data_IF_614305397742
#
_entry.id   IF_614305397742
#
_cell.length_a   1.000
_cell.length_b   1.000
_cell.length_c   1.000
_cell.angle_alpha   90.00
_cell.angle_beta   90.00
_cell.angle_gamma   90.00
#
_symmetry.space_group_name_H-M   'P 1'
#
loop_
_entity.id
_entity.type
_entity.pdbx_description
1 polymer ?
#
# COMPACT_ATOMS: atom_id res chain seq x y z
N UNK A 1 -18.36 7.42 -5.77
CA UNK A 1 -18.30 6.50 -4.88
C UNK A 1 -19.30 6.37 -4.01
N UNK A 2 -19.34 7.28 -3.30
CA UNK A 2 -20.31 6.87 -2.08
C UNK A 2 -21.56 7.06 -2.17
N UNK A 3 -22.39 7.82 -3.54
CA UNK A 3 -23.75 7.36 -3.69
C UNK A 3 -24.34 5.77 -4.14
N UNK A 4 -23.31 5.29 -4.99
CA UNK A 4 -23.87 4.25 -4.83
C UNK A 4 -24.21 2.86 -4.01
N UNK A 5 -23.02 3.32 -2.70
CA UNK A 5 -23.05 2.19 -1.67
C UNK A 5 -24.61 2.96 -0.96
N UNK A 6 -24.67 4.16 -0.57
CA UNK A 6 -26.12 4.62 -0.38
C UNK A 6 -27.03 4.07 -0.52
N UNK A 7 -27.40 3.85 -2.05
CA UNK A 7 -28.48 3.43 -2.91
C UNK A 7 -28.84 1.98 -2.40
N UNK A 8 -27.30 1.15 -2.41
CA UNK A 8 -27.45 -0.12 -2.10
C UNK A 8 -27.92 -0.30 -0.97
N UNK A 9 -27.75 0.44 0.19
CA UNK A 9 -27.78 0.04 2.12
C UNK A 9 -29.21 0.57 2.08
N UNK A 10 -29.62 1.68 1.66
CA UNK A 10 -31.21 2.07 1.29
C UNK A 10 -32.25 0.38 0.63
N UNK A 11 -32.04 0.16 -0.31
CA UNK A 11 -32.28 -0.87 -1.07
C UNK A 11 -32.46 -1.97 -0.31
N UNK A 12 -31.41 -2.68 0.40
CA UNK A 12 -31.06 -3.60 1.61
C UNK A 12 -32.13 -3.30 2.59
N UNK A 13 -31.94 -1.80 2.87
CA UNK A 13 -32.95 -1.74 4.30
C UNK A 13 -34.85 -1.83 3.60
N UNK A 14 -34.71 -1.24 2.76
CA UNK A 14 -36.31 -1.76 2.14
C UNK A 14 -36.56 -3.00 2.03
N UNK A 15 -35.45 -4.07 1.45
CA UNK A 15 -36.12 -5.48 1.40
C UNK A 15 -35.79 -6.37 2.53
N UNK A 16 -35.04 -5.85 3.75
CA UNK A 16 -34.97 -6.47 5.13
C UNK A 16 -36.76 -6.12 5.94
N UNK A 17 -37.40 -5.68 5.16
CA UNK A 17 -38.93 -5.36 5.77
C UNK A 17 -39.30 -6.05 6.77
N UNK A 18 -39.06 -7.81 6.68
CA UNK A 18 -39.33 -8.57 7.28
C UNK A 18 -38.92 -8.87 8.96
N UNK A 19 -36.89 -8.26 9.04
CA UNK A 19 -37.05 -8.39 10.43
C UNK A 19 -36.26 -6.91 10.71
N UNK A 20 -36.80 -6.49 11.75
CA UNK A 20 -37.06 -4.91 12.69
C UNK A 20 -35.37 -4.70 13.39
N UNK A 21 -34.66 -5.98 13.87
CA UNK A 21 -33.30 -5.81 14.26
C UNK A 21 -32.07 -5.65 13.29
N UNK A 22 -32.98 -6.64 12.12
CA UNK A 22 -31.63 -6.04 10.40
C UNK A 22 -32.10 -4.46 10.16
N UNK A 23 -33.15 -4.22 10.18
CA UNK A 23 -33.27 -3.12 9.84
C UNK A 23 -32.93 -1.63 10.64
N UNK A 24 -33.14 -2.18 11.89
CA UNK A 24 -32.33 -1.00 12.84
C UNK A 24 -30.80 -0.73 12.43
N UNK A 25 -30.04 -2.21 12.58
CA UNK A 25 -28.98 -2.07 12.30
C UNK A 25 -28.16 -1.84 11.14
N UNK A 26 -29.09 -1.69 9.75
CA UNK A 26 -28.82 -1.33 8.67
C UNK A 26 -28.87 0.52 8.42
N UNK A 27 -30.14 0.58 9.05
CA UNK A 27 -30.32 2.41 9.04
C UNK A 27 -29.20 3.21 10.06
N UNK A 28 -28.82 2.37 10.86
CA UNK A 28 -27.90 2.73 12.08
C UNK A 28 -26.56 2.93 11.23
N UNK A 29 -25.96 2.03 10.39
CA UNK A 29 -25.06 1.87 9.73
C UNK A 29 -25.02 3.10 8.12
N UNK A 30 -25.85 3.20 7.75
CA UNK A 30 -26.44 4.29 6.85
C UNK A 30 -26.26 5.54 7.37
N UNK A 31 -26.66 5.64 8.24
CA UNK A 31 -26.33 6.87 9.06
C UNK A 31 -24.49 6.88 9.80
N UNK A 32 -24.08 6.10 9.92
CA UNK A 32 -23.08 6.61 10.65
C UNK A 32 -22.05 6.44 9.17
N UNK A 33 -22.05 5.76 7.78
CA UNK A 33 -21.41 6.03 6.86
C UNK A 33 -21.82 6.95 6.34
N UNK A 34 -22.75 7.91 5.93
CA UNK A 34 -23.38 9.14 5.27
C UNK A 34 -22.23 10.42 7.01
N UNK A 35 -22.50 9.99 7.76
CA UNK A 35 -21.76 11.39 8.59
C UNK A 35 -20.18 11.13 8.46
N UNK A 36 -19.14 9.95 8.18
CA UNK A 36 -18.07 9.66 7.53
C UNK A 36 -17.89 10.14 6.48
N UNK A 37 -18.63 10.18 5.58
CA UNK A 37 -18.84 10.52 4.56
C UNK A 37 -18.65 12.17 4.57
N UNK A 38 -19.39 12.69 5.02
CA UNK A 38 -19.81 14.46 5.31
C UNK A 38 -18.55 14.80 5.63
N UNK A 39 -17.99 14.16 6.85
CA UNK A 39 -16.72 14.65 7.11
C UNK A 39 -15.73 14.40 6.10
N UNK A 40 -15.12 13.67 5.58
CA UNK A 40 -14.51 13.24 4.62
C UNK A 40 -14.52 14.55 3.57
N UNK A 41 -15.65 14.40 3.38
CA UNK A 41 -16.14 15.74 1.91
C UNK A 41 -15.32 17.15 2.75
N UNK A 42 -16.06 17.42 3.73
CA UNK A 42 -15.34 18.63 4.63
C UNK A 42 -13.76 18.47 4.76
N UNK A 43 -13.03 17.64 5.24
CA UNK A 43 -11.64 17.00 5.42
C UNK A 43 -11.19 17.72 4.28
N UNK A 44 -11.41 16.59 2.71
CA UNK A 44 -10.93 16.72 1.84
C UNK A 44 -10.94 18.27 1.37
N UNK A 45 -11.94 19.06 1.42
CA UNK A 45 -12.11 20.73 1.10
C UNK A 45 -10.96 21.45 1.65
N UNK A 46 -11.27 21.33 2.72
CA UNK A 46 -10.02 21.74 3.59
C UNK A 46 -8.71 21.92 2.82
N UNK A 47 -8.57 20.47 3.07
CA UNK A 47 -6.46 20.31 2.80
C UNK A 47 -6.92 20.52 1.53
N UNK A 48 -7.97 20.72 0.23
CA UNK A 48 -7.45 21.45 -0.94
C UNK A 48 -7.01 22.60 -0.99
N UNK A 49 -7.99 23.42 0.16
CA UNK A 49 -7.31 25.05 0.12
C UNK A 49 -6.22 25.38 0.25
N UNK A 50 -5.66 24.41 1.09
CA UNK A 50 -4.38 24.40 1.58
C UNK A 50 -3.51 24.42 0.71
N UNK A 51 -3.56 23.25 -0.63
CA UNK A 51 -2.73 23.01 -1.60
C UNK A 51 -2.79 24.19 -2.88
N UNK A 52 -3.90 25.16 -2.55
CA UNK A 52 -4.46 25.80 -3.68
C UNK A 52 -4.28 27.40 -2.99
N UNK A 53 -3.66 27.44 -2.16
CA UNK A 53 -3.43 28.97 -1.25
C UNK A 53 -1.53 29.19 -1.29
N UNK A 54 -1.34 30.07 -1.06
CA UNK A 54 0.35 30.41 -0.95
C UNK A 54 0.33 30.40 0.88
N UNK A 55 1.35 30.24 1.37
CA UNK A 55 1.35 30.00 2.78
C UNK A 55 1.38 31.11 3.36
N UNK A 56 1.02 32.65 3.27
CA UNK A 56 0.38 33.71 2.99
C UNK A 56 -1.00 33.81 4.05
N UNK A 57 -1.41 32.98 3.12
CA UNK A 57 -2.89 32.83 3.38
C UNK A 57 -3.25 31.63 4.82
N UNK A 58 -2.23 31.09 4.79
CA UNK A 58 -3.18 29.81 5.65
C UNK A 58 -3.14 30.58 7.51
N UNK A 59 -2.71 31.27 7.71
CA UNK A 59 -3.53 31.83 8.76
C UNK A 59 -4.79 32.35 9.24
N UNK A 60 -5.31 32.92 7.56
CA UNK A 60 -6.75 32.78 7.65
C UNK A 60 -7.51 31.78 7.47
N UNK A 61 -7.07 30.82 6.86
CA UNK A 61 -7.47 29.39 6.47
C UNK A 61 -7.54 29.04 7.83
N UNK A 62 -6.77 28.62 8.53
CA UNK A 62 -7.16 27.87 10.20
C UNK A 62 -7.69 28.68 10.71
N UNK A 63 -7.37 30.40 10.96
CA UNK A 63 -9.04 30.94 11.43
C UNK A 63 -10.78 30.60 11.24
N UNK A 64 -10.52 30.01 10.18
CA UNK A 64 -11.45 30.34 9.60
C UNK A 64 -12.48 28.91 9.50
N UNK A 65 -11.43 27.77 9.58
CA UNK A 65 -11.43 26.50 9.55
C UNK A 65 -11.38 25.67 10.93
N UNK A 66 -11.07 26.18 12.00
CA UNK A 66 -10.45 26.10 13.22
C UNK A 66 -11.57 25.25 13.68
N UNK A 67 -12.98 25.08 13.93
CA UNK A 67 -13.73 24.07 14.16
C UNK A 67 -13.53 22.69 13.66
N UNK A 68 -12.99 22.44 12.55
CA UNK A 68 -12.78 21.38 11.96
C UNK A 68 -11.57 21.09 11.88
N UNK A 69 -10.19 21.25 12.39
CA UNK A 69 -9.34 20.99 12.48
C UNK A 69 -8.88 20.49 14.05
N UNK A 70 -9.78 19.41 14.29
CA UNK A 70 -9.75 18.72 15.37
C UNK A 70 -8.49 17.54 15.08
N UNK A 71 -8.05 16.24 15.96
CA UNK A 71 -7.15 15.74 16.03
C UNK A 71 -7.65 14.47 14.96
N UNK A 72 -9.03 14.17 14.47
CA UNK A 72 -9.40 13.49 13.68
C UNK A 72 -9.10 14.00 12.60
N UNK A 73 -9.09 15.26 11.94
CA UNK A 73 -8.81 15.95 10.96
C UNK A 73 -7.41 15.44 10.43
N UNK A 74 -6.24 16.34 11.27
CA UNK A 74 -4.81 15.78 11.67
C UNK A 74 -4.80 14.47 11.28
N UNK A 75 -5.15 13.26 12.04
CA UNK A 75 -5.06 12.17 11.53
C UNK A 75 -5.59 12.03 10.20
N UNK A 76 -6.39 11.93 9.43
CA UNK A 76 -7.17 12.47 7.94
C UNK A 76 -5.62 12.90 7.02
N UNK A 77 -5.25 14.35 7.53
CA UNK A 77 -4.22 14.76 6.85
C UNK A 77 -2.74 14.01 6.72
N UNK A 78 -2.66 13.42 7.86
CA UNK A 78 -1.28 12.75 8.11
C UNK A 78 -1.17 11.00 7.15
N UNK A 79 -2.37 10.94 7.21
CA UNK A 79 -2.50 9.34 6.25
C UNK A 79 -2.66 9.80 4.98
N UNK A 80 -3.26 11.03 4.68
CA UNK A 80 -3.52 11.41 2.84
C UNK A 80 -2.07 11.69 2.66
N UNK A 81 -0.83 12.56 3.62
CA UNK A 81 0.36 12.97 3.11
C UNK A 81 0.54 11.56 2.89
N UNK A 82 1.27 10.87 4.06
CA UNK A 82 1.64 9.45 3.57
C UNK A 82 1.23 8.65 2.48
N UNK A 83 -0.12 8.66 2.37
CA UNK A 83 -0.01 7.91 1.14
C UNK A 83 0.10 8.36 -0.56
N UNK A 84 0.33 9.98 -0.48
CA UNK A 84 0.65 10.51 -1.76
C UNK A 84 2.09 10.58 -2.23
N UNK A 85 2.87 10.65 -0.94
CA UNK A 85 4.85 10.06 -0.93
C UNK A 85 4.62 8.64 -1.02
N UNK A 86 3.35 7.72 -1.13
CA UNK A 86 3.67 6.43 -1.75
C UNK A 86 3.37 5.96 -2.80
N UNK A 87 2.65 6.84 -3.33
CA UNK A 87 2.05 7.01 -4.55
C UNK A 87 2.67 7.75 -5.95
N UNK A 88 2.58 8.65 -5.87
CA UNK A 88 3.37 9.78 -6.65
C UNK A 88 4.60 9.31 -7.09
N UNK A 89 5.72 9.22 -5.80
CA UNK A 89 7.26 9.50 -6.02
C UNK A 89 7.57 8.05 -6.63
N UNK A 90 7.19 7.06 -5.84
CA UNK A 90 6.67 5.49 -5.64
C UNK A 90 7.13 5.47 -7.32
N UNK A 91 5.54 5.53 -7.43
CA UNK A 91 5.15 5.35 -9.23
C UNK A 91 6.01 5.83 -10.53
N UNK A 92 6.09 7.35 -10.00
CA UNK A 92 7.06 8.00 -11.24
C UNK A 92 8.51 7.62 -11.21
N UNK A 93 9.05 7.13 -10.01
CA UNK A 93 10.39 6.28 -10.03
C UNK A 93 10.15 5.17 -10.88
N UNK A 94 9.30 4.38 -9.90
CA UNK A 94 9.00 3.02 -10.88
C UNK A 94 8.73 3.07 -12.81
N UNK A 95 7.95 4.03 -13.40
CA UNK A 95 7.73 4.37 -14.49
C UNK A 95 8.74 4.93 -15.36
N UNK A 96 10.41 5.68 -14.50
CA UNK A 96 11.49 5.64 -15.33
C UNK A 96 12.47 4.79 -15.76
N UNK A 97 11.75 3.75 -14.65
CA UNK A 97 12.98 2.12 -14.87
C UNK A 97 12.79 1.21 -15.55
N UNK A 98 11.07 1.11 -16.05
CA UNK A 98 10.88 0.00 -16.57
C UNK A 98 10.94 -0.23 -18.60
N UNK A 99 11.72 -0.89 -18.75
CA UNK A 99 11.70 -1.00 -20.17
C UNK A 99 10.21 -0.40 -21.06
N UNK A 100 10.19 -0.02 -22.25
CA UNK A 100 9.18 0.42 -23.13
C UNK A 100 8.13 -1.04 -23.24
N UNK A 101 9.32 -1.99 -23.72
CA UNK A 101 8.72 -3.13 -24.01
C UNK A 101 7.92 -4.22 -22.56
N UNK A 102 9.03 -3.90 -21.90
CA UNK A 102 8.30 -4.77 -20.36
C UNK A 102 7.03 -3.80 -20.12
N UNK A 103 6.79 -2.84 -19.80
CA UNK A 103 5.12 -1.89 -19.68
C UNK A 103 4.65 -2.45 -20.81
N UNK A 104 4.63 -2.32 -22.15
CA UNK A 104 3.73 -3.19 -23.61
C UNK A 104 3.34 -4.51 -22.85
N UNK A 105 3.93 -5.04 -22.84
CA UNK A 105 3.94 -6.63 -22.47
C UNK A 105 3.30 -6.41 -20.88
N UNK A 106 3.45 -5.94 -19.72
CA UNK A 106 2.63 -6.03 -18.74
C UNK A 106 0.80 -4.95 -19.01
N UNK A 107 1.09 -4.24 -19.99
CA UNK A 107 -0.14 -3.38 -20.65
C UNK A 107 -1.52 -4.77 -21.64
N UNK A 108 -0.26 -5.68 -22.25
CA UNK A 108 -1.14 -6.55 -23.03
C UNK A 108 -1.39 -7.79 -21.89
N UNK A 109 -0.63 -7.87 -20.95
CA UNK A 109 -1.29 -8.97 -19.85
C UNK A 109 -2.30 -8.49 -19.11
N UNK A 110 -2.54 -7.55 -18.39
CA UNK A 110 -3.63 -6.77 -18.05
C UNK A 110 -4.81 -6.56 -18.65
N UNK A 111 -4.64 -5.97 -19.83
CA UNK A 111 -5.71 -6.10 -20.79
C UNK A 111 -6.61 -7.61 -20.88
N UNK A 112 -5.84 -8.79 -21.23
CA UNK A 112 -5.96 -9.82 -21.18
C UNK A 112 -6.82 -10.51 -19.84
N UNK A 113 -5.88 -10.12 -18.74
CA UNK A 113 -6.68 -10.19 -17.48
C UNK A 113 -8.18 -9.54 -17.72
N UNK A 114 -8.83 -8.66 -17.91
CA UNK A 114 -9.92 -7.54 -18.24
C UNK A 114 -10.51 -8.35 -19.12
N UNK A 115 -10.24 -8.74 -19.98
CA UNK A 115 -11.10 -9.65 -21.36
C UNK A 115 -11.90 -10.72 -20.30
N UNK A 116 -11.14 -11.37 -19.51
CA UNK A 116 -10.91 -13.04 -18.83
C UNK A 116 -12.22 -12.99 -17.40
N UNK A 117 -12.50 -11.39 -16.63
CA UNK A 117 -13.34 -11.01 -15.78
C UNK A 117 -14.12 -11.38 -16.27
N UNK A 118 -15.49 -12.19 -15.59
CA UNK A 118 -16.79 -12.21 -15.86
C UNK A 118 -17.45 -11.60 -14.69
N UNK A 119 -16.47 -11.49 -13.28
CA UNK A 119 -17.26 -11.47 -11.98
C UNK A 119 -15.96 -11.32 -11.02
N UNK A 120 -16.14 -10.58 -10.08
CA UNK A 120 -14.98 -10.41 -8.78
C UNK A 120 -14.58 -11.34 -8.36
N UNK A 121 -15.39 -12.97 -8.06
CA UNK A 121 -14.74 -14.00 -7.81
C UNK A 121 -13.34 -14.17 -9.10
N UNK A 122 -13.94 -14.50 -9.97
CA UNK A 122 -12.53 -14.69 -11.17
C UNK A 122 -11.86 -14.06 -11.25
N UNK A 123 -11.60 -12.30 -10.79
CA UNK A 123 -10.71 -11.83 -10.83
C UNK A 123 -9.94 -12.02 -9.42
N UNK A 124 -10.20 -12.53 -8.37
CA UNK A 124 -9.71 -12.79 -7.11
C UNK A 124 -9.06 -13.85 -7.52
N UNK A 125 -9.44 -15.20 -8.31
CA UNK A 125 -8.74 -16.49 -8.29
C UNK A 125 -7.73 -16.33 -9.87
N UNK A 126 -7.74 -15.11 -10.59
CA UNK A 126 -6.58 -14.63 -11.75
C UNK A 126 -5.56 -14.14 -10.69
N UNK A 127 -5.94 -13.47 -10.24
CA UNK A 127 -4.47 -12.78 -8.97
C UNK A 127 -4.14 -13.81 -8.97
N UNK A 128 -4.95 -14.79 -7.79
CA UNK A 128 -4.04 -15.72 -6.72
C UNK A 128 -3.27 -16.27 -7.98
N UNK A 129 -3.71 -16.84 -9.04
CA UNK A 129 -3.27 -17.41 -10.12
C UNK A 129 -1.64 -16.88 -10.89
N UNK A 130 -1.97 -16.01 -10.86
CA UNK A 130 -0.90 -14.45 -11.88
C UNK A 130 0.62 -14.67 -10.38
N UNK A 131 -0.34 -14.41 -9.27
CA UNK A 131 0.98 -14.71 -8.17
C UNK A 131 1.65 -16.51 -7.78
N UNK A 132 0.58 -17.22 -8.12
CA UNK A 132 1.18 -18.57 -7.59
C UNK A 132 2.49 -18.82 -8.89
N UNK A 133 1.95 -18.10 -10.06
CA UNK A 133 3.35 -18.34 -11.69
C UNK A 133 3.96 -17.33 -11.02
N UNK A 134 4.10 -16.43 -10.24
CA UNK A 134 5.75 -15.49 -10.22
C UNK A 134 5.35 -14.75 -11.52
N UNK A 135 3.82 -14.26 -11.76
CA UNK A 135 4.13 -12.95 -13.41
C UNK A 135 3.30 -11.83 -12.48
N UNK A 136 3.33 -11.91 -11.12
CA UNK A 136 2.50 -10.56 -10.71
C UNK A 136 3.99 -10.13 -10.58
N UNK A 137 4.42 -9.44 -11.56
CA UNK A 137 5.78 -8.56 -11.73
C UNK A 137 5.22 -7.32 -11.97
N UNK A 138 6.37 -6.43 -11.11
CA UNK A 138 6.56 -4.78 -10.98
C UNK A 138 6.03 -4.48 -12.00
N UNK A 139 6.02 -4.68 -12.90
CA UNK A 139 5.55 -3.77 -14.58
C UNK A 139 4.32 -3.73 -14.51
N UNK A 140 4.03 -5.59 -14.06
CA UNK A 140 2.19 -5.74 -14.23
C UNK A 140 1.31 -4.36 -12.94
N UNK A 141 1.87 -4.77 -11.62
CA UNK A 141 1.38 -4.12 -10.38
C UNK A 141 1.62 -2.10 -10.87
N UNK A 142 2.72 -1.88 -11.51
CA UNK A 142 2.27 -0.50 -11.68
C UNK A 142 1.51 0.14 -13.10
N UNK A 143 1.48 -0.91 -14.16
CA UNK A 143 0.56 -0.90 -14.87
C UNK A 143 -1.24 -0.95 -14.27
N UNK A 144 -0.81 -1.54 -13.57
CA UNK A 144 -2.86 -1.78 -12.37
C UNK A 144 -2.98 -0.21 -11.31
N UNK A 145 -1.29 -0.02 -10.78
CA UNK A 145 -1.55 1.68 -9.99
C UNK A 145 -1.93 2.49 -11.01
N UNK A 146 -1.50 2.53 -12.11
CA UNK A 146 -0.96 3.55 -13.37
C UNK A 146 -2.77 3.65 -13.89
N UNK A 147 -3.62 2.39 -14.19
CA UNK A 147 -5.17 1.96 -14.52
C UNK A 147 -6.00 2.57 -13.41
N UNK A 148 -5.84 2.11 -12.12
CA UNK A 148 -6.30 2.40 -11.29
C UNK A 148 -6.73 4.12 -10.93
N UNK A 149 -5.64 4.77 -11.15
CA UNK A 149 -5.13 6.05 -10.83
C UNK A 149 -5.47 7.01 -11.89
N UNK A 150 -5.93 6.70 -13.10
CA UNK A 150 -6.29 7.14 -14.37
C UNK A 150 -7.95 7.27 -14.50
N UNK A 151 -8.71 6.11 -13.74
CA UNK A 151 -10.05 5.98 -13.72
C UNK A 151 -10.44 6.49 -12.74
N UNK A 152 -9.78 6.77 -11.28
CA UNK A 152 -10.16 7.16 -10.05
C UNK A 152 -10.26 8.80 -10.66
N UNK A 153 -9.00 9.44 -10.79
CA UNK A 153 -9.03 10.56 -11.52
C UNK A 153 -9.94 10.96 -13.28
N UNK A 154 -10.56 9.80 -13.69
CA UNK A 154 -11.56 10.14 -15.17
C UNK A 154 -12.71 10.71 -14.46
N UNK A 155 -13.57 11.91 -14.67
CA UNK A 155 -14.96 12.16 -14.54
C UNK A 155 -15.25 11.50 -15.17
N UNK A 156 -15.43 10.34 -16.56
CA UNK A 156 -16.17 10.33 -17.23
C UNK A 156 -16.51 8.64 -17.11
N UNK A 157 -15.86 8.18 -16.19
CA UNK A 157 -16.20 6.92 -15.93
C UNK A 157 -17.06 6.43 -15.44
N UNK A 158 -17.51 5.40 -15.20
CA UNK A 158 -18.55 4.79 -14.51
C UNK A 158 -18.49 4.49 -13.08
N UNK A 159 -19.41 4.37 -12.19
CA UNK A 159 -18.10 4.17 -10.75
C UNK A 159 -18.48 3.37 -10.34
N UNK A 160 -19.29 2.11 -11.09
CA UNK A 160 -18.69 0.88 -11.29
C UNK A 160 -17.40 0.07 -11.61
N UNK A 161 -17.19 0.77 -12.88
CA UNK A 161 -15.64 0.66 -13.10
C UNK A 161 -14.64 1.20 -12.07
N UNK A 162 -14.89 1.97 -11.24
CA UNK A 162 -13.77 2.24 -10.44
C UNK A 162 -13.74 1.73 -9.49
N UNK A 163 -15.07 1.06 -8.68
CA UNK A 163 -15.21 0.18 -8.05
C UNK A 163 -14.10 -1.16 -7.95
N UNK A 164 -14.34 -1.80 -9.67
CA UNK A 164 -13.61 -2.75 -10.10
C UNK A 164 -12.31 -2.77 -10.38
N UNK A 165 -11.99 -1.76 -10.58
CA UNK A 165 -10.71 -1.54 -10.72
C UNK A 165 -9.57 -0.63 -9.30
N UNK A 166 -10.27 -0.46 -8.45
CA UNK A 166 -9.79 -0.39 -7.09
C UNK A 166 -9.22 -1.80 -6.54
N UNK A 167 -10.25 -2.74 -6.85
CA UNK A 167 -10.59 -4.17 -6.37
C UNK A 167 -9.43 -4.96 -6.29
N UNK A 168 -9.37 -5.09 -8.16
CA UNK A 168 -8.33 -5.45 -8.85
C UNK A 168 -7.19 -5.14 -8.09
N UNK A 169 -7.02 -3.66 -8.23
CA UNK A 169 -5.49 -3.18 -7.82
C UNK A 169 -4.91 -3.64 -6.42
N UNK A 170 -5.65 -3.35 -5.47
CA UNK A 170 -5.86 -3.90 -4.02
C UNK A 170 -5.68 -5.14 -3.63
N UNK A 171 -6.37 -6.06 -4.41
CA UNK A 171 -6.32 -8.04 -4.25
C UNK A 171 -5.04 -8.05 -4.84
N UNK A 172 -4.36 -7.79 -6.27
CA UNK A 172 -3.07 -7.45 -6.62
C UNK A 172 -2.15 -7.43 -5.26
N UNK A 173 -1.87 -5.84 -4.80
CA UNK A 173 -1.38 -5.33 -3.84
C UNK A 173 -0.96 -6.89 -2.23
N UNK A 174 -2.53 -7.19 -1.99
CA UNK A 174 -2.39 -7.78 -1.01
C UNK A 174 -1.37 -8.99 -1.53
N UNK A 175 -2.07 -9.71 -2.40
CA UNK A 175 -1.43 -11.07 -3.35
C UNK A 175 0.08 -11.15 -2.81
N UNK A 176 0.53 -9.56 -3.41
CA UNK A 176 2.08 -9.53 -3.87
C UNK A 176 2.62 -9.39 -2.32
N UNK A 177 2.10 -8.81 -1.29
CA UNK A 177 2.65 -8.81 0.24
C UNK A 177 2.27 -10.24 0.77
N UNK A 178 1.69 -10.60 0.52
CA UNK A 178 1.45 -12.41 1.08
C UNK A 178 2.78 -13.53 0.81
N UNK A 179 3.50 -13.17 -0.56
CA UNK A 179 4.45 -14.02 -0.81
C UNK A 179 5.96 -13.21 -1.07
N UNK A 180 5.86 -11.97 0.14
CA UNK A 180 7.06 -11.75 0.63
C UNK A 180 8.04 -12.34 1.03
N UNK A 181 9.13 -13.35 1.05
CA UNK A 181 9.75 -13.32 2.21
C UNK A 181 9.94 -12.76 3.51
N UNK A 182 9.90 -13.45 4.69
CA UNK A 182 9.95 -12.93 5.93
C UNK A 182 10.75 -11.87 6.10
N UNK A 183 12.04 -12.01 4.98
CA UNK A 183 13.27 -11.30 5.38
C UNK A 183 12.93 -9.80 4.54
N UNK A 184 12.36 -9.63 3.79
CA UNK A 184 12.52 -8.40 2.91
C UNK A 184 11.28 -7.83 3.42
N UNK A 185 10.45 -8.49 4.59
CA UNK A 185 9.80 -7.51 5.90
C UNK A 185 9.99 -6.94 6.77
N UNK A 186 10.99 -8.11 7.28
CA UNK A 186 12.26 -7.58 8.48
C UNK A 186 13.02 -6.82 7.88
N UNK A 187 13.30 -6.38 6.81
CA UNK A 187 14.37 -5.10 6.39
C UNK A 187 13.59 -4.34 6.09
N UNK A 188 12.31 -4.33 5.47
CA UNK A 188 11.32 -2.92 5.38
C UNK A 188 11.20 -2.48 6.76
N UNK A 189 11.31 -3.04 8.02
CA UNK A 189 11.06 -2.90 9.17
C UNK A 189 11.99 -1.82 9.81
N UNK A 190 13.03 -2.38 9.22
CA UNK A 190 14.32 -2.62 10.15
C UNK A 190 15.08 -0.77 9.16
N UNK A 191 14.54 -0.85 8.22
CA UNK A 191 14.82 0.24 7.63
C UNK A 191 14.03 1.55 7.92
N UNK A 192 13.08 1.57 8.60
CA UNK A 192 11.85 2.69 9.29
C UNK A 192 12.77 3.09 10.72
N UNK A 193 13.50 2.76 11.33
CA UNK A 193 13.82 2.49 12.70
C UNK A 193 14.90 3.81 12.66
N UNK A 194 15.06 4.65 13.04
CA UNK A 194 15.99 5.39 12.97
C UNK A 194 17.00 4.98 13.82
N UNK A 195 16.79 5.38 15.80
CA UNK A 195 17.98 4.66 16.96
C UNK A 195 18.43 3.51 16.93
N UNK A 196 19.25 3.72 16.68
CA UNK A 196 20.75 2.15 16.90
C UNK A 196 20.48 1.41 17.86
N UNK A 197 19.26 1.69 19.28
CA UNK A 197 19.36 1.37 20.13
C UNK A 197 17.98 0.31 20.07
N UNK A 198 16.75 1.02 18.99
CA UNK A 198 15.47 0.24 18.59
C UNK A 198 15.48 -0.60 17.74
N UNK A 199 16.72 0.04 17.06
CA UNK A 199 17.16 -1.17 15.78
C UNK A 199 17.95 -2.66 15.96
N UNK A 200 18.63 -2.47 17.39
CA UNK A 200 19.18 -3.48 17.62
C UNK A 200 17.60 -4.58 18.59
N UNK A 201 16.28 -3.82 19.39
CA UNK A 201 15.47 -4.58 20.07
C UNK A 201 14.94 -5.39 18.92
N UNK A 202 14.61 -4.50 17.66
CA UNK A 202 14.04 -4.91 16.53
C UNK A 202 14.87 -6.14 16.04
N UNK A 203 16.26 -6.18 16.15
CA UNK A 203 16.58 -7.47 15.79
C UNK A 203 16.92 -8.43 16.86
N UNK A 204 16.77 -8.36 17.58
CA UNK A 204 16.67 -9.30 18.92
C UNK A 204 14.94 -9.37 18.40
N UNK A 205 14.52 -8.95 18.74
CA UNK A 205 12.93 -9.41 18.19
C UNK A 205 12.45 -10.25 17.03
N UNK A 206 13.34 -9.78 16.13
CA UNK A 206 13.48 -10.97 14.41
C UNK A 206 14.29 -12.42 14.53
N UNK A 207 14.89 -12.28 15.63
CA UNK A 207 15.71 -13.36 15.80
C UNK A 207 15.23 -14.24 16.80
N UNK A 208 14.65 -13.80 17.30
CA UNK A 208 14.01 -14.77 18.63
C UNK A 208 13.00 -15.59 17.93
N UNK A 209 12.94 -16.95 18.23
CA UNK A 209 11.54 -17.46 17.77
C UNK A 209 10.39 -17.30 18.70
N UNK A 210 9.24 -17.29 18.84
CA UNK A 210 8.40 -17.48 20.07
C UNK A 210 7.92 -18.70 20.74
N UNK A 211 8.53 -18.61 21.64
CA UNK A 211 8.49 -20.04 22.74
C UNK A 211 7.52 -21.01 22.40
N UNK A 212 6.44 -20.59 21.79
CA UNK A 212 5.40 -21.74 21.91
C UNK A 212 4.61 -21.97 20.24
N UNK A 213 4.87 -21.00 19.22
CA UNK A 213 4.48 -21.64 17.90
C UNK A 213 3.28 -20.66 17.85
N UNK A 214 2.53 -20.66 18.58
CA UNK A 214 1.49 -19.54 18.48
C UNK A 214 2.18 -18.12 18.75
N UNK A 215 1.13 -17.71 17.69
CA UNK A 215 1.12 -16.12 17.33
C UNK A 215 0.29 -15.56 18.90
N UNK A 216 0.77 -14.32 19.67
CA UNK A 216 0.47 -13.96 20.89
C UNK A 216 -0.69 -13.16 20.11
N UNK A 217 -1.73 -13.46 20.98
CA UNK A 217 -3.18 -12.57 20.90
C UNK A 217 -2.91 -11.03 21.23
N UNK A 218 -3.20 -10.33 20.20
CA UNK A 218 -3.45 -8.92 20.22
C UNK A 218 -2.17 -8.02 19.28
N UNK A 219 -1.58 -8.29 18.25
CA UNK A 219 -0.95 -7.88 17.59
C UNK A 219 -0.98 -7.93 15.76
N UNK A 220 -1.30 -7.41 15.38
CA UNK A 220 -1.69 -7.05 13.39
C UNK A 220 -0.39 -7.12 12.79
N UNK A 221 1.08 -7.18 14.15
CA UNK A 221 2.43 -7.33 13.37
C UNK A 221 2.56 -8.97 12.88
N UNK A 222 2.73 -9.39 11.91
CA UNK A 222 3.47 -10.62 10.94
C UNK A 222 4.42 -11.53 11.93
N UNK A 223 4.13 -11.71 12.60
CA UNK A 223 5.69 -12.68 13.22
C UNK A 223 7.16 -13.12 12.41
N UNK A 224 7.22 -12.76 11.86
CA UNK A 224 8.28 -12.73 10.90
C UNK A 224 9.58 -12.98 11.48
N UNK A 225 10.03 -14.34 12.49
CA UNK A 225 11.40 -14.91 12.68
C UNK A 225 11.98 -14.83 11.53
N UNK A 226 13.81 -14.93 11.20
CA UNK A 226 15.01 -15.43 10.60
C UNK A 226 15.38 -15.52 11.19
N UNK A 227 16.85 -16.08 10.88
CA UNK A 227 18.25 -16.29 10.77
C UNK A 227 18.96 -15.20 10.64
N UNK A 228 20.24 -15.19 11.42
CA UNK A 228 21.36 -14.26 11.47
C UNK A 228 21.96 -14.56 10.06
N UNK A 229 22.10 -15.56 9.47
CA UNK A 229 22.91 -15.86 8.28
C UNK A 229 21.95 -15.54 7.11
N UNK A 230 20.69 -16.20 7.29
CA UNK A 230 19.42 -15.64 6.02
C UNK A 230 19.69 -14.32 5.67
N UNK A 231 18.79 -13.56 6.61
CA UNK A 231 18.98 -11.90 6.93
C UNK A 231 20.32 -11.70 6.19
N UNK A 232 21.16 -11.95 6.42
CA UNK A 232 22.46 -11.30 6.12
C UNK A 232 22.70 -11.56 4.55
N UNK A 233 22.37 -12.95 4.14
CA UNK A 233 22.23 -13.76 2.25
C UNK A 233 21.51 -12.54 2.21
N UNK A 234 20.10 -12.30 2.70
CA UNK A 234 19.35 -11.66 1.72
C UNK A 234 20.18 -9.88 1.70
N UNK A 235 20.38 -9.37 2.56
CA UNK A 235 21.22 -8.58 2.74
C UNK A 235 22.26 -7.72 1.48
N UNK A 236 23.48 -8.72 1.69
CA UNK A 236 24.56 -9.57 0.81
C UNK A 236 24.32 -9.52 -0.95
N UNK A 237 22.62 -9.82 -1.10
CA UNK A 237 22.06 -10.32 -2.35
C UNK A 237 21.83 -8.97 -2.81
N UNK A 238 21.38 -7.92 -1.83
CA UNK A 238 20.65 -6.62 -2.21
C UNK A 238 22.07 -5.54 -2.26
N UNK A 239 22.88 -5.95 -1.55
CA UNK A 239 24.17 -5.04 -2.26
C UNK A 239 24.80 -5.24 -3.39
N UNK A 240 25.14 -6.31 -3.38
CA UNK A 240 25.70 -6.98 -4.57
C UNK A 240 24.89 -6.92 -5.88
N UNK A 241 23.51 -7.12 -5.83
CA UNK A 241 22.63 -6.44 -6.89
C UNK A 241 23.14 -5.30 -7.17
N UNK A 242 22.79 -4.02 -6.47
CA UNK A 242 22.98 -2.95 -6.33
C UNK A 242 24.52 -2.43 -6.79
N UNK A 243 25.70 -2.77 -6.73
CA UNK A 243 26.88 -3.00 -6.54
C UNK A 243 26.91 -3.63 -8.38
N UNK A 244 27.16 -4.27 -8.65
CA UNK A 244 26.50 -5.31 -9.85
C UNK A 244 25.73 -4.36 -11.29
N UNK A 245 24.50 -3.70 -10.53
CA UNK A 245 23.87 -2.57 -11.31
C UNK A 245 24.62 -1.65 -12.06
N UNK A 246 25.70 -1.08 -11.26
CA UNK A 246 26.50 0.01 -12.02
C UNK A 246 27.08 -0.43 -13.11
N UNK A 247 27.21 -1.99 -13.18
CA UNK A 247 27.92 -2.91 -14.38
C UNK A 247 27.20 -3.59 -15.18
N UNK A 248 25.81 -3.80 -15.34
CA UNK A 248 25.03 -4.83 -16.23
C UNK A 248 23.56 -5.53 -15.77
N UNK A 249 22.65 -5.44 -16.80
CA UNK A 249 21.37 -5.97 -16.56
C UNK A 249 21.35 -7.33 -16.10
N UNK A 250 20.28 -7.17 -15.25
CA UNK A 250 19.71 -8.40 -14.46
C UNK A 250 18.43 -8.11 -13.36
N UNK A 251 17.57 -9.12 -13.56
CA UNK A 251 16.03 -8.38 -12.81
C UNK A 251 16.25 -7.85 -11.36
N UNK A 252 16.97 -8.69 -11.21
CA UNK A 252 16.86 -8.44 -9.28
C UNK A 252 17.36 -6.95 -8.91
N UNK A 253 18.49 -5.98 -10.22
CA UNK A 253 18.56 -4.72 -10.10
C UNK A 253 17.82 -3.83 -10.28
N UNK A 254 16.80 -3.94 -11.19
CA UNK A 254 15.64 -3.35 -11.23
C UNK A 254 14.72 -2.52 -10.27
N UNK A 255 14.67 -2.95 -8.30
CA UNK A 255 14.65 -2.15 -7.35
C UNK A 255 16.29 -1.38 -6.54
N UNK A 256 17.21 -2.03 -7.71
CA UNK A 256 18.88 -1.54 -6.72
C UNK A 256 18.75 0.33 -7.07
N UNK A 257 18.59 0.38 -8.34
CA UNK A 257 18.93 1.71 -8.43
C UNK A 257 17.73 2.97 -7.87
N UNK A 258 17.13 2.26 -6.89
CA UNK A 258 15.43 3.16 -6.40
C UNK A 258 15.76 2.85 -4.92
N UNK A 259 16.98 2.52 -4.13
CA UNK A 259 17.36 2.90 -2.97
C UNK A 259 17.93 4.14 -3.32
N UNK A 260 17.39 4.98 -2.13
CA UNK A 260 18.12 6.56 -2.19
C UNK A 260 19.51 6.03 -1.58
N UNK A 261 20.77 6.40 -1.53
CA UNK A 261 22.18 6.53 -1.28
C UNK A 261 22.19 6.39 0.14
N UNK A 262 21.23 7.36 0.80
CA UNK A 262 20.57 7.15 2.41
C UNK A 262 20.39 5.59 2.87
N UNK A 263 19.52 5.13 2.17
CA UNK A 263 18.65 3.72 2.55
C UNK A 263 19.75 2.46 2.39
N UNK A 264 20.85 2.64 1.09
CA UNK A 264 21.70 1.73 0.75
C UNK A 264 23.33 1.96 2.52
N UNK A 265 23.24 2.86 2.32
CA UNK A 265 24.01 3.12 3.57
C UNK A 265 23.63 2.49 4.59
N UNK A 266 22.33 2.66 5.21
CA UNK A 266 21.52 2.28 6.21
C UNK A 266 21.72 0.62 6.37
N UNK A 267 21.44 0.19 5.10
CA UNK A 267 21.39 -1.39 4.92
C UNK A 267 22.83 -1.89 5.18
N UNK A 268 23.62 -1.05 4.34
CA UNK A 268 25.44 -1.73 4.68
C UNK A 268 25.45 -1.94 6.29
N UNK A 269 24.71 -0.41 6.71
CA UNK A 269 25.07 -0.60 8.73
C UNK A 269 24.20 -1.68 9.37
N UNK A 270 22.93 -1.87 8.70
CA UNK A 270 22.64 -2.85 9.14
C UNK A 270 23.13 -4.06 9.09
N UNK A 271 23.80 -4.17 7.84
CA UNK A 271 24.56 -5.64 7.46
C UNK A 271 26.01 -5.91 8.31
N UNK A 272 26.32 -4.75 8.84
CA UNK A 272 27.76 -5.01 9.76
C UNK A 272 27.52 -5.03 10.93
N UNK A 273 26.43 -4.53 11.29
CA UNK A 273 25.78 -4.55 12.81
C UNK A 273 25.44 -5.96 13.25
N UNK A 274 24.62 -6.70 11.97
CA UNK A 274 24.26 -8.02 11.81
C UNK A 274 25.47 -9.28 11.95
N UNK A 275 26.24 -8.67 11.58
CA UNK A 275 27.98 -9.59 11.78
C UNK A 275 28.46 -9.28 12.60
N UNK A 276 28.18 -7.85 13.16
CA UNK A 276 29.39 -7.43 14.65
C UNK A 276 28.18 -8.08 16.02
N UNK A 277 27.30 -7.97 15.85
CA UNK A 277 26.64 -8.63 16.88
C UNK A 277 25.80 -10.13 16.68
N UNK A 278 25.80 -10.89 16.10
CA UNK A 278 25.33 -11.75 15.85
C UNK A 278 25.88 -12.98 14.94
N UNK A 279 27.07 -12.88 14.44
CA UNK A 279 27.70 -13.70 14.07
C UNK A 279 29.11 -13.93 14.45
#
# INVERSE_FOLDING_TARGET
LAEGVFYRLEELTKRSASNLREQAKLRNLLRSIRNIHQEYKRYRAITKKFEESPEEDWEGLVAHNHEYMQGPFFEFWERTLSSRDQTEEQAQANAAMLDEQSLQDAGSRFHSLLEKINSLEDADKEIDSLQREGKLDPALMLTMAKAYSGVKESPYVKEEVKDIMAHLYFKAKESAARDQPPEVRILKHLLTIEGSRELREALDQAFTPPEDGAPSEGAEQDYLFTTPPKLTQYVDSILVAYDTQREGTNLLGQTAKLMDPAVITRLRDIGQLIRRSYM
#
